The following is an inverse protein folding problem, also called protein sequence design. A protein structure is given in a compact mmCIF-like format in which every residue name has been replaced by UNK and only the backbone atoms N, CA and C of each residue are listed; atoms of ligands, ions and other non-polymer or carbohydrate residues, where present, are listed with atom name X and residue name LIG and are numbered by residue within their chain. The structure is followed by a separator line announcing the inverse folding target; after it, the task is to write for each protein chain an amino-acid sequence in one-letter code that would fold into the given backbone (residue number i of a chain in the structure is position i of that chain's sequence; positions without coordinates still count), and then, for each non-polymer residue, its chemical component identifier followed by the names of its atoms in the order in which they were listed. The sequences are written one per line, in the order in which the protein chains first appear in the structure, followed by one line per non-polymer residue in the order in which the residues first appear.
data_IF_351697243486
#
_entry.id   IF_351697243486
#
_cell.length_a   1.000
_cell.length_b   1.000
_cell.length_c   1.000
_cell.angle_alpha   90.00
_cell.angle_beta   90.00
_cell.angle_gamma   90.00
#
_symmetry.space_group_name_H-M   'P 1'
#
loop_
_entity.id
_entity.type
_entity.pdbx_description
1 polymer ?
#
# COMPACT_ATOMS: atom_id res chain seq x y z
N UNK A 1 24.97 13.17 -10.49
CA UNK A 1 24.12 13.45 -9.22
C UNK A 1 23.28 11.81 -9.36
N UNK A 2 23.04 10.82 -8.17
CA UNK A 2 22.68 9.53 -8.21
C UNK A 2 21.11 9.41 -9.11
N UNK A 3 20.83 8.87 -9.88
CA UNK A 3 19.73 8.48 -10.11
C UNK A 3 18.56 7.92 -9.25
N UNK A 4 17.30 8.16 -9.20
CA UNK A 4 16.59 7.67 -7.72
C UNK A 4 15.66 7.04 -8.49
N UNK A 5 15.16 5.92 -8.10
CA UNK A 5 14.34 5.20 -8.57
C UNK A 5 12.91 5.26 -7.87
N UNK A 6 11.97 4.84 -8.17
CA UNK A 6 10.83 4.04 -7.26
C UNK A 6 11.09 2.58 -7.72
N UNK A 7 10.97 1.57 -6.89
CA UNK A 7 11.22 -0.13 -7.08
C UNK A 7 9.81 -0.88 -7.12
N UNK A 8 9.27 -1.29 -7.46
CA UNK A 8 7.81 -1.97 -7.03
C UNK A 8 8.26 -3.50 -6.95
N UNK A 9 8.00 -4.10 -5.79
CA UNK A 9 8.37 -6.08 -5.95
C UNK A 9 7.18 -6.29 -4.99
N UNK A 10 6.60 -7.31 -5.97
CA UNK A 10 5.71 -8.37 -5.24
C UNK A 10 6.67 -9.33 -4.70
N UNK A 11 6.56 -9.42 -2.94
CA UNK A 11 6.95 -10.43 -2.21
C UNK A 11 5.89 -11.34 -1.73
N UNK A 12 5.55 -12.99 -2.08
CA UNK A 12 5.41 -13.51 -1.21
C UNK A 12 5.92 -13.98 0.01
N UNK A 13 4.86 -13.82 0.90
CA UNK A 13 5.56 -14.13 2.72
C UNK A 13 4.25 -15.40 3.27
N UNK A 14 4.14 -16.63 2.84
CA UNK A 14 3.31 -17.71 2.56
C UNK A 14 2.09 -17.38 2.53
N UNK A 15 1.25 -17.07 3.19
CA UNK A 15 -0.35 -16.86 2.80
C UNK A 15 -0.60 -15.45 2.59
N UNK A 16 0.55 -14.14 2.85
CA UNK A 16 0.31 -13.06 2.87
C UNK A 16 1.22 -12.41 1.65
N UNK A 17 0.27 -11.41 0.88
CA UNK A 17 0.77 -10.88 -0.15
C UNK A 17 1.15 -9.45 0.38
N UNK A 18 2.69 -8.93 -0.20
CA UNK A 18 3.17 -7.89 -0.07
C UNK A 18 3.29 -7.14 -1.12
N UNK A 19 3.58 -6.10 -1.49
CA UNK A 19 3.68 -5.29 -2.69
C UNK A 19 4.38 -4.00 -2.16
N UNK A 20 5.44 -4.15 -1.96
CA UNK A 20 6.80 -3.84 -1.33
C UNK A 20 7.19 -2.10 -2.39
N UNK A 21 7.19 -1.23 -2.14
CA UNK A 21 7.35 0.60 -3.07
C UNK A 21 8.71 0.70 -2.54
N UNK A 22 9.73 0.79 -2.94
CA UNK A 22 10.99 1.38 -2.38
C UNK A 22 12.18 2.65 -3.08
N UNK A 23 12.35 3.62 -2.54
CA UNK A 23 13.37 4.79 -3.20
C UNK A 23 14.75 4.22 -3.26
N UNK A 24 15.32 3.85 -4.50
CA UNK A 24 16.65 3.32 -4.41
C UNK A 24 17.40 3.64 -5.48
N UNK A 25 18.55 3.70 -5.08
CA UNK A 25 19.52 4.32 -5.90
C UNK A 25 20.53 3.10 -6.65
N UNK A 26 19.94 1.96 -6.07
CA UNK A 26 20.76 0.70 -6.29
C UNK A 26 19.80 -0.42 -7.05
N UNK A 27 19.72 -0.45 -8.19
CA UNK A 27 18.71 -1.10 -9.09
C UNK A 27 19.24 -2.34 -9.28
N UNK A 28 18.75 -3.90 -8.47
CA UNK A 28 19.30 -4.89 -9.41
C UNK A 28 18.62 -5.25 -10.60
N UNK A 29 19.59 -5.22 -11.49
CA UNK A 29 19.46 -5.68 -13.04
C UNK A 29 18.51 -6.97 -12.97
N UNK A 30 19.47 -8.08 -12.42
CA UNK A 30 18.85 -9.31 -12.41
C UNK A 30 17.06 -9.14 -12.04
N UNK A 31 16.69 -8.86 -11.35
CA UNK A 31 15.50 -8.64 -10.78
C UNK A 31 14.35 -8.02 -11.74
N UNK A 32 14.96 -6.98 -12.49
CA UNK A 32 14.02 -5.78 -13.08
C UNK A 32 13.43 -7.25 -14.21
N UNK A 33 11.90 -6.62 -14.33
CA UNK A 33 10.76 -7.44 -15.25
C UNK A 33 10.36 -6.19 -16.27
N UNK A 34 10.50 -4.89 -15.84
CA UNK A 34 9.56 -4.09 -16.47
C UNK A 34 10.56 -2.91 -16.08
N UNK A 35 11.02 -1.89 -16.60
CA UNK A 35 11.39 -0.04 -16.49
C UNK A 35 10.24 0.67 -17.85
N UNK A 36 9.46 1.60 -16.27
CA UNK A 36 8.92 2.61 -17.38
C UNK A 36 9.41 3.62 -17.90
N UNK A 37 8.80 3.90 -18.39
CA UNK A 37 9.13 5.00 -20.02
C UNK A 37 8.09 6.11 -19.87
N UNK A 38 8.48 7.47 -20.35
CA UNK A 38 7.40 8.44 -20.11
C UNK A 38 7.19 9.07 -19.10
N UNK A 39 5.90 9.31 -18.58
CA UNK A 39 5.52 10.01 -17.74
C UNK A 39 6.05 9.24 -16.33
N UNK A 40 6.27 7.85 -16.55
CA UNK A 40 6.44 7.33 -15.32
C UNK A 40 7.67 6.55 -15.26
N UNK A 41 9.39 7.48 -16.13
CA UNK A 41 10.27 7.50 -15.94
C UNK A 41 10.74 7.36 -14.67
N UNK A 42 11.85 6.58 -13.84
CA UNK A 42 11.77 6.42 -13.09
C UNK A 42 11.40 5.54 -12.13
N UNK A 43 10.31 4.85 -12.72
CA UNK A 43 9.66 3.67 -11.87
C UNK A 43 10.01 2.02 -12.37
N UNK A 44 10.36 0.96 -11.71
CA UNK A 44 10.86 -0.02 -11.70
C UNK A 44 9.89 -0.94 -11.36
N UNK A 45 9.71 -1.86 -12.19
CA UNK A 45 8.59 -2.98 -11.49
C UNK A 45 9.84 -4.73 -11.48
N UNK A 46 9.81 -5.22 -10.54
CA UNK A 46 10.86 -6.33 -10.19
C UNK A 46 9.87 -7.49 -10.32
N UNK A 47 10.68 -8.46 -10.73
CA UNK A 47 9.71 -10.32 -10.49
C UNK A 47 9.17 -10.13 -9.20
N UNK A 48 8.30 -11.32 -9.31
CA UNK A 48 7.90 -11.46 -7.75
C UNK A 48 8.93 -12.15 -6.86
N UNK A 49 9.17 -12.56 -5.61
CA UNK A 49 9.67 -13.29 -5.18
C UNK A 49 9.16 -13.82 -3.96
N UNK A 50 10.20 -14.62 -3.28
CA UNK A 50 9.59 -15.28 -1.94
C UNK A 50 10.44 -14.38 -0.77
N UNK A 51 9.57 -14.71 0.17
CA UNK A 51 10.24 -13.53 1.43
C UNK A 51 11.26 -14.43 2.47
N UNK A 52 12.18 -15.18 1.55
CA UNK A 52 13.64 -15.79 2.39
C UNK A 52 14.01 -14.73 2.94
N UNK A 53 14.57 -15.14 4.43
CA UNK A 53 15.84 -15.03 4.97
C UNK A 53 16.18 -13.82 5.72
N UNK A 54 15.87 -12.94 5.75
CA UNK A 54 15.89 -11.89 6.38
C UNK A 54 15.57 -11.44 7.66
N UNK A 55 15.45 -11.01 8.84
CA UNK A 55 14.82 -10.35 9.87
C UNK A 55 14.01 -9.15 9.08
N UNK A 56 12.60 -9.11 9.13
CA UNK A 56 12.03 -8.17 8.69
C UNK A 56 12.49 -6.91 9.02
N UNK A 57 12.70 -5.88 8.69
CA UNK A 57 12.67 -4.75 9.18
C UNK A 57 11.54 -3.86 9.31
N UNK A 58 11.81 -3.78 10.64
CA UNK A 58 10.23 -3.04 11.91
C UNK A 58 9.86 -1.97 11.20
N UNK A 59 8.71 -1.64 10.70
CA UNK A 59 7.89 -0.65 10.41
C UNK A 59 7.98 0.64 11.65
N UNK A 60 8.64 1.73 10.70
CA UNK A 60 7.99 2.68 11.78
C UNK A 60 7.06 3.55 12.04
N UNK A 61 6.03 3.31 10.94
CA UNK A 61 4.85 3.66 11.35
C UNK A 61 3.83 2.73 10.54
N UNK A 62 2.45 2.07 10.95
CA UNK A 62 1.47 1.22 10.07
C UNK A 62 0.16 1.67 10.47
N UNK A 63 -0.53 1.44 9.29
CA UNK A 63 -2.17 2.52 8.88
C UNK A 63 -2.54 0.95 8.61
N UNK A 64 -4.16 0.84 8.90
CA UNK A 64 -4.52 -0.53 8.31
C UNK A 64 -6.04 -0.34 7.82
N UNK A 65 -6.77 -0.62 7.03
CA UNK A 65 -7.77 -0.22 6.50
C UNK A 65 -8.42 -1.52 6.06
N UNK A 66 -9.88 -1.97 5.89
CA UNK A 66 -10.36 -2.58 5.03
C UNK A 66 -11.64 -2.29 4.36
N UNK A 67 -11.11 -3.29 3.06
CA UNK A 67 -11.71 -2.99 2.21
C UNK A 67 -13.04 -4.22 2.07
N UNK A 68 -13.98 -3.45 1.42
CA UNK A 68 -15.03 -4.40 1.11
C UNK A 68 -15.59 -3.83 -0.44
N UNK A 69 -15.24 -5.40 -0.82
CA UNK A 69 -15.53 -5.48 -2.80
C UNK A 69 -16.72 -6.09 -2.93
N UNK A 70 -17.28 -5.72 -3.91
CA UNK A 70 -18.33 -6.28 -4.14
C UNK A 70 -18.26 -6.84 -6.09
N UNK A 71 -18.12 -7.78 -6.21
CA UNK A 71 -17.86 -8.35 -7.48
C UNK A 71 -19.31 -8.43 -8.08
N UNK A 72 -19.88 -7.64 -9.48
CA UNK A 72 -20.87 -7.49 -9.71
C UNK A 72 -20.81 -8.53 -10.44
N UNK A 73 -20.37 -9.78 -10.97
CA UNK A 73 -20.21 -10.86 -12.07
C UNK A 73 -20.80 -11.86 -10.83
N UNK A 74 -19.93 -11.96 -10.25
CA UNK A 74 -21.05 -13.43 -8.92
C UNK A 74 -21.64 -12.70 -8.24
N UNK A 75 -21.96 -11.37 -8.16
CA UNK A 75 -22.57 -11.30 -6.50
C UNK A 75 -22.36 -11.49 -5.83
N UNK A 76 -20.46 -12.22 -5.14
CA UNK A 76 -19.95 -12.04 -4.18
C UNK A 76 -19.73 -10.58 -3.79
N UNK A 77 -19.20 -10.86 -2.13
CA UNK A 77 -18.47 -10.00 -1.74
C UNK A 77 -17.14 -10.48 -1.05
N UNK A 78 -15.92 -9.99 -1.29
CA UNK A 78 -15.12 -10.07 -0.76
C UNK A 78 -14.80 -9.34 0.04
N UNK A 79 -13.95 -9.05 1.73
CA UNK A 79 -13.49 -8.12 2.26
C UNK A 79 -11.85 -8.51 2.33
N UNK A 80 -10.96 -7.40 2.70
CA UNK A 80 -9.67 -7.84 3.19
C UNK A 80 -9.11 -6.60 4.09
N UNK A 81 -8.19 -6.90 4.78
CA UNK A 81 -7.58 -5.76 5.39
C UNK A 81 -6.34 -5.22 4.42
N UNK A 82 -6.33 -3.94 4.38
CA UNK A 82 -5.22 -3.17 3.54
C UNK A 82 -3.75 -2.95 4.51
N UNK A 83 -3.03 -3.33 4.84
CA UNK A 83 -2.14 -2.87 5.84
C UNK A 83 -0.94 -1.73 5.23
N UNK A 84 -0.57 -0.63 5.37
CA UNK A 84 0.41 0.24 4.86
C UNK A 84 1.62 -0.17 6.06
N UNK A 85 2.89 -0.13 5.86
CA UNK A 85 3.55 0.24 6.91
C UNK A 85 4.63 1.21 6.14
N UNK A 86 5.30 2.03 6.46
CA UNK A 86 6.09 2.93 6.35
C UNK A 86 7.55 3.24 6.74
N UNK A 87 8.45 3.31 5.85
CA UNK A 87 10.00 3.48 6.06
C UNK A 87 10.26 4.73 6.20
N UNK A 88 10.78 5.15 6.49
CA UNK A 88 11.79 6.66 6.71
C UNK A 88 12.95 7.00 6.59
N UNK A 89 13.86 8.34 5.97
CA UNK A 89 15.22 8.50 6.50
C UNK A 89 15.35 8.86 7.34
N UNK A 90 16.95 7.79 7.85
CA UNK A 90 17.62 8.55 9.08
C UNK A 90 17.30 9.03 9.78
N UNK A 91 17.29 10.64 9.32
CA UNK A 91 17.13 11.86 10.21
C UNK A 91 15.72 12.16 9.79
N UNK A 92 14.68 11.55 9.57
CA UNK A 92 13.22 11.63 10.06
C UNK A 92 12.48 11.66 11.27
N UNK A 93 12.29 12.73 12.23
CA UNK A 93 11.87 13.08 13.57
C UNK A 93 10.30 12.54 13.65
N UNK A 94 10.09 11.81 15.10
CA UNK A 94 9.13 10.83 15.29
C UNK A 94 7.48 11.86 14.43
N UNK A 95 7.18 12.77 14.68
CA UNK A 95 6.60 13.93 14.29
C UNK A 95 6.38 14.06 13.10
N UNK A 96 7.39 14.11 12.66
CA UNK A 96 7.45 14.16 10.66
C UNK A 96 6.68 13.02 10.27
N UNK A 97 6.98 11.51 10.83
CA UNK A 97 6.64 10.21 10.39
C UNK A 97 5.51 10.33 10.54
N UNK A 98 4.69 10.73 11.71
CA UNK A 98 3.52 10.55 11.76
C UNK A 98 2.79 11.19 11.24
N UNK A 99 3.26 12.43 11.00
CA UNK A 99 2.39 14.02 9.83
C UNK A 99 2.62 12.98 8.44
N UNK A 100 3.26 12.86 8.20
CA UNK A 100 3.67 12.23 6.37
C UNK A 100 2.83 11.05 6.15
N UNK A 101 3.14 9.99 7.43
CA UNK A 101 1.91 8.52 7.23
C UNK A 101 0.86 8.89 6.89
N UNK A 102 0.10 10.03 8.03
CA UNK A 102 -0.98 9.82 8.05
C UNK A 102 -1.89 10.70 6.87
N UNK A 103 -1.13 11.67 5.88
CA UNK A 103 -1.03 12.55 5.19
C UNK A 103 -1.14 11.70 3.85
N UNK A 104 -0.33 10.57 3.55
CA UNK A 104 -0.09 9.60 2.43
C UNK A 104 -1.30 9.31 2.43
N UNK A 105 -2.03 8.42 3.75
CA UNK A 105 -2.58 7.58 3.69
C UNK A 105 -4.07 8.50 3.61
N UNK A 106 -4.04 9.59 4.04
CA UNK A 106 -5.45 10.28 4.03
C UNK A 106 -5.77 10.44 2.44
N UNK A 107 -4.73 11.04 1.50
CA UNK A 107 -4.50 11.10 -0.05
C UNK A 107 -5.48 9.83 -0.57
N UNK A 108 -4.25 8.70 -0.46
CA UNK A 108 -4.48 7.49 -0.86
C UNK A 108 -6.26 7.09 -0.65
N UNK A 109 -6.62 7.45 0.28
CA UNK A 109 -7.93 6.53 1.14
C UNK A 109 -9.17 8.02 0.35
N UNK A 110 -8.80 9.40 0.08
CA UNK A 110 -9.83 10.25 -0.55
C UNK A 110 -10.96 9.35 -1.26
N UNK A 111 -12.43 9.37 -0.67
CA UNK A 111 -13.21 8.76 -1.46
C UNK A 111 -13.45 9.43 -2.83
N UNK A 112 -13.52 10.59 -3.33
CA UNK A 112 -13.68 11.22 -4.43
C UNK A 112 -12.56 11.02 -5.41
N UNK A 113 -11.41 10.29 -5.03
CA UNK A 113 -10.36 9.74 -6.13
C UNK A 113 -10.26 8.58 -5.61
N UNK A 114 -11.34 7.55 -4.82
CA UNK A 114 -10.46 6.18 -4.47
C UNK A 114 -10.84 5.04 -5.46
N UNK A 115 -9.56 4.44 -5.57
CA UNK A 115 -9.46 3.56 -6.65
C UNK A 115 -10.50 2.44 -6.88
N UNK A 116 -11.02 1.91 -7.82
CA UNK A 116 -12.11 1.06 -7.94
C UNK A 116 -11.80 -0.75 -8.32
N UNK A 117 -10.33 -0.47 -8.44
CA UNK A 117 -9.88 -2.11 -8.63
C UNK A 117 -8.28 -2.04 -8.31
N UNK A 118 -8.01 -3.05 -7.42
CA UNK A 118 -6.62 -3.37 -7.16
C UNK A 118 -5.31 -2.76 -8.01
N UNK A 119 -5.36 -3.04 -9.39
CA UNK A 119 -4.14 -2.49 -9.90
C UNK A 119 -4.39 -0.41 -10.15
N UNK A 120 -5.52 0.07 -9.79
CA UNK A 120 -5.76 1.70 -9.80
C UNK A 120 -5.08 1.80 -7.93
N UNK A 121 -5.62 0.82 -7.31
CA UNK A 121 -4.94 1.42 -6.19
C UNK A 121 -3.41 1.18 -5.86
N UNK A 122 -2.92 -0.04 -6.15
CA UNK A 122 -1.29 -0.12 -6.04
C UNK A 122 -0.96 0.97 -7.41
N UNK A 123 -1.74 1.17 -8.27
CA UNK A 123 -0.91 2.52 -9.36
C UNK A 123 -0.91 3.78 -8.48
N UNK A 124 -1.62 3.77 -7.38
CA UNK A 124 -1.89 5.16 -7.06
C UNK A 124 -0.75 4.84 -5.77
N UNK A 125 -1.08 4.09 -4.53
CA UNK A 125 0.30 4.32 -4.13
C UNK A 125 1.92 4.45 -4.53
N UNK A 126 1.83 3.77 -5.87
CA UNK A 126 3.21 3.75 -6.56
C UNK A 126 3.29 5.69 -6.94
N UNK A 127 2.60 5.85 -7.05
CA UNK A 127 2.41 7.18 -7.79
C UNK A 127 2.71 8.46 -6.86
N UNK A 128 2.15 8.35 -5.72
CA UNK A 128 2.20 9.08 -4.80
C UNK A 128 3.59 9.14 -3.89
N UNK A 129 4.50 7.70 -4.04
CA UNK A 129 5.85 7.70 -3.12
C UNK A 129 6.46 8.04 -4.43
N UNK A 130 6.49 7.82 -5.85
CA UNK A 130 7.35 8.62 -7.15
C UNK A 130 7.25 10.08 -6.98
N UNK A 131 6.01 10.74 -6.61
CA UNK A 131 5.70 12.01 -6.62
C UNK A 131 6.48 12.87 -5.35
N UNK A 132 6.68 14.48 -5.48
CA UNK A 132 8.11 14.88 -4.66
C UNK A 132 7.36 15.14 -3.01
N UNK A 133 5.85 14.89 -3.39
CA UNK A 133 5.14 15.23 -1.90
C UNK A 133 5.51 14.50 -0.91
N UNK A 134 5.94 13.28 -1.23
CA UNK A 134 6.33 12.41 0.08
C UNK A 134 8.29 11.78 0.10
N UNK A 135 8.71 12.82 0.35
CA UNK A 135 10.50 12.61 0.09
C UNK A 135 11.08 11.67 0.96
N UNK A 136 10.52 12.14 2.19
CA UNK A 136 11.37 11.54 3.44
C UNK A 136 10.67 9.97 3.64
N UNK A 137 9.71 9.44 3.23
CA UNK A 137 9.29 8.20 2.99
C UNK A 137 10.01 7.53 1.98
N UNK A 138 10.81 6.51 2.43
CA UNK A 138 12.09 5.67 1.35
C UNK A 138 11.89 4.32 1.45
N UNK A 139 10.36 3.71 2.26
CA UNK A 139 9.74 2.45 1.66
C UNK A 139 8.04 2.46 2.07
N UNK A 140 7.46 1.38 1.61
CA UNK A 140 6.14 1.43 1.51
C UNK A 140 5.57 0.28 1.63
N UNK A 141 5.32 -0.53 2.40
CA UNK A 141 5.04 -1.99 2.09
C UNK A 141 3.08 -1.85 2.18
N UNK A 142 3.04 -2.87 1.27
CA UNK A 142 1.56 -2.90 1.11
C UNK A 142 1.15 -4.30 1.42
N UNK A 143 0.56 -4.72 2.83
CA UNK A 143 0.22 -6.49 3.19
C UNK A 143 -1.57 -6.32 2.57
N UNK A 144 -1.68 -7.11 1.49
CA UNK A 144 -3.01 -7.64 1.19
C UNK A 144 -3.87 -8.76 2.36
N UNK A 145 -4.46 -8.99 3.06
CA UNK A 145 -4.99 -10.14 3.30
C UNK A 145 -6.39 -9.72 3.94
N UNK A 146 -6.65 -11.36 3.69
CA UNK A 146 -8.15 -11.88 2.75
C UNK A 146 -8.62 -11.93 4.24
N UNK A 147 -9.96 -11.37 4.75
CA UNK A 147 -10.76 -11.81 5.64
C UNK A 147 -11.44 -13.39 5.18
N UNK A 148 -11.65 -14.04 6.54
CA UNK A 148 -12.04 -14.83 6.64
C UNK A 148 -13.93 -15.20 6.24
N UNK A 149 -14.38 -15.61 5.90
CA UNK A 149 -16.01 -15.53 5.93
C UNK A 149 -16.58 -15.16 7.14
N UNK A 150 -16.47 -15.60 8.32
CA UNK A 150 -16.65 -15.12 9.80
C UNK A 150 -16.65 -13.81 9.98
N UNK A 151 -15.15 -13.43 9.68
CA UNK A 151 -14.82 -12.06 9.98
C UNK A 151 -15.30 -10.88 9.28
N UNK A 152 -15.59 -11.41 7.55
CA UNK A 152 -16.19 -10.74 6.98
C UNK A 152 -18.06 -10.73 7.38
N UNK A 153 -18.35 -11.48 7.86
CA UNK A 153 -20.05 -11.40 8.28
C UNK A 153 -20.38 -10.81 9.33
N UNK A 154 -19.27 -10.34 9.88
CA UNK A 154 -19.01 -9.58 11.58
C UNK A 154 -19.47 -8.26 11.02
N UNK A 155 -18.64 -7.80 9.73
CA UNK A 155 -18.68 -6.16 9.40
C UNK A 155 -19.63 -5.64 9.66
N UNK A 156 -20.12 -4.64 10.10
CA UNK A 156 -21.36 -4.15 10.91
C UNK A 156 -21.39 -3.32 9.71
N UNK A 157 -22.84 -3.52 8.92
CA UNK A 157 -22.84 -2.00 8.06
C UNK A 157 -23.34 -0.36 8.75
N UNK A 158 -22.28 0.15 8.65
CA UNK A 158 -22.35 1.38 9.21
C UNK A 158 -21.88 2.09 8.08
N UNK A 159 -23.06 3.05 7.85
CA UNK A 159 -23.04 4.42 6.53
C UNK A 159 -22.71 4.50 5.44
N UNK A 160 -23.42 3.82 4.75
CA UNK A 160 -23.18 3.44 3.65
C UNK A 160 -23.15 4.81 2.88
N UNK A 161 -22.18 5.61 2.25
CA UNK A 161 -21.56 6.09 0.94
C UNK A 161 -21.66 5.46 -0.12
N UNK A 162 -23.23 5.79 -1.21
CA UNK A 162 -23.60 4.90 -2.15
C UNK A 162 -22.55 6.05 -3.59
N UNK A 163 -21.70 5.06 -4.06
CA UNK A 163 -21.84 6.00 -5.41
C UNK A 163 -21.47 4.94 -6.25
N UNK A 164 -21.81 5.52 -7.50
CA UNK A 164 -22.53 4.51 -8.41
C UNK A 164 -21.44 3.19 -9.56
N UNK A 165 -22.15 2.31 -9.87
CA UNK A 165 -21.50 1.50 -10.43
C UNK A 165 -20.43 0.42 -10.47
N UNK A 166 -19.54 0.61 -9.17
CA UNK A 166 -18.45 -0.28 -9.14
C UNK A 166 -18.19 -0.17 -7.46
N UNK A 167 -19.12 -0.94 -6.62
CA UNK A 167 -18.67 -0.11 -4.97
C UNK A 167 -17.60 -0.82 -4.46
N UNK A 168 -16.74 -0.54 -3.81
CA UNK A 168 -15.77 -0.37 -3.19
C UNK A 168 -16.41 0.31 -1.80
N UNK A 169 -16.64 -0.55 -0.77
CA UNK A 169 -16.96 0.19 0.25
C UNK A 169 -16.25 0.26 1.61
N UNK A 170 -15.41 1.32 1.53
CA UNK A 170 -13.84 1.57 2.45
C UNK A 170 -14.68 1.87 4.29
N UNK A 171 -14.05 0.48 4.72
CA UNK A 171 -14.02 0.36 6.23
C UNK A 171 -13.01 0.81 6.86
N UNK A 172 -12.61 2.34 7.18
CA UNK A 172 -11.38 2.93 7.67
C UNK A 172 -11.55 2.76 9.34
N UNK A 173 -11.03 1.55 9.64
CA UNK A 173 -10.86 1.30 11.35
C UNK A 173 -8.90 1.77 11.32
N UNK A 174 -8.86 3.19 11.36
CA UNK A 174 -7.30 3.54 11.99
C UNK A 174 -7.56 2.85 13.26
N UNK A 175 -6.60 2.03 13.56
CA UNK A 175 -5.93 1.44 14.56
C UNK A 175 -4.85 1.81 14.44
N UNK A 176 -4.29 3.24 14.74
CA UNK A 176 -3.05 3.86 15.46
C UNK A 176 -2.81 3.12 16.61
N UNK A 177 -1.66 1.72 16.39
CA UNK A 177 -0.78 1.36 17.24
C UNK A 177 0.21 1.64 17.23
N UNK A 178 0.44 2.92 17.98
CA UNK A 178 1.93 4.14 18.55
C UNK A 178 2.75 2.76 19.23
N UNK A 179 3.64 2.18 18.52
CA UNK A 179 4.84 0.77 19.23
C UNK A 179 5.02 1.70 20.87
N UNK A 180 4.57 1.17 21.74
CA UNK A 180 4.72 1.91 23.16
C UNK A 180 6.43 1.12 23.33
N UNK A 181 7.23 2.26 23.28
CA UNK A 181 8.72 1.68 24.18
C UNK A 181 8.53 1.93 25.24
#
# INVERSE_FOLDING_TARGET
MCEMYVVMTPINFDNMKTIRFERTNHVDQSRVHHVAGGQHTGIIVNQECKGDGLAPEVPEMQLEFTCVMYNSRTTETHAENRRLKFWFTKSTQQFDRLDESYAFFRELINPDAFPRDYAGFIKKVLKQLHGPSYLRLRRVDLDIIPLDKHAQDALVPVHIVGFGHNRAKLHCLSVADSVNL
#
